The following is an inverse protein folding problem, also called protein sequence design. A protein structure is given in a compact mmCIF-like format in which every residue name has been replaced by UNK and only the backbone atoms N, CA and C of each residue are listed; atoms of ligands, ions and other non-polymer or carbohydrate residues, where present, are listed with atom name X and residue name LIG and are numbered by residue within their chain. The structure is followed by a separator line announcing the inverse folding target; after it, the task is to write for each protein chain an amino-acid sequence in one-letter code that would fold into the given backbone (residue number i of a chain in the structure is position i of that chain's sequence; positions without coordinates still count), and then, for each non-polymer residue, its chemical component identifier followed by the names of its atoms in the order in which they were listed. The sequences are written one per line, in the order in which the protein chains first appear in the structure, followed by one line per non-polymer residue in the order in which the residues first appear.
data_IF_124064157961
#
_entry.id   IF_124064157961
#
_cell.length_a   1.000
_cell.length_b   1.000
_cell.length_c   1.000
_cell.angle_alpha   90.00
_cell.angle_beta   90.00
_cell.angle_gamma   90.00
#
_symmetry.space_group_name_H-M   'P 1'
#
loop_
_entity.id
_entity.type
_entity.pdbx_description
1 polymer ?
#
# COMPACT_ATOMS: atom_id res chain seq x y z
N UNK A 1 -56.92 -25.11 -56.83
CA UNK A 1 -57.23 -24.05 -55.43
C UNK A 1 -56.04 -23.79 -54.17
N UNK A 2 -54.95 -23.13 -54.43
CA UNK A 2 -54.07 -23.94 -53.01
C UNK A 2 -54.37 -22.99 -51.90
N UNK A 3 -54.56 -23.75 -50.58
CA UNK A 3 -54.62 -22.45 -49.36
C UNK A 3 -54.18 -22.66 -48.39
N UNK A 4 -53.15 -22.31 -47.98
CA UNK A 4 -52.77 -21.80 -46.35
C UNK A 4 -52.58 -22.99 -45.85
N UNK A 5 -51.25 -24.04 -46.11
CA UNK A 5 -50.54 -24.19 -44.99
C UNK A 5 -49.37 -23.75 -44.19
N UNK A 6 -49.61 -21.99 -44.72
CA UNK A 6 -48.79 -20.86 -43.70
C UNK A 6 -49.51 -21.03 -42.15
N UNK A 7 -50.61 -20.39 -42.09
CA UNK A 7 -51.18 -19.91 -40.76
C UNK A 7 -51.12 -21.08 -39.91
N UNK A 8 -51.32 -22.52 -40.26
CA UNK A 8 -51.00 -23.47 -38.85
C UNK A 8 -49.42 -23.58 -38.47
N UNK A 9 -48.37 -23.34 -39.15
CA UNK A 9 -47.10 -23.52 -38.78
C UNK A 9 -46.57 -21.83 -38.11
N UNK A 10 -47.09 -20.80 -38.40
CA UNK A 10 -46.94 -19.61 -37.28
C UNK A 10 -47.58 -19.48 -36.13
N UNK A 11 -49.18 -20.43 -36.29
CA UNK A 11 -49.38 -20.79 -34.86
C UNK A 11 -48.92 -21.96 -34.07
N UNK A 12 -48.22 -22.91 -35.03
CA UNK A 12 -47.58 -23.33 -33.80
C UNK A 12 -46.01 -23.09 -33.41
N UNK A 13 -45.60 -22.21 -34.36
CA UNK A 13 -44.28 -21.48 -33.77
C UNK A 13 -45.04 -20.65 -32.71
N UNK A 14 -45.79 -19.63 -32.37
CA UNK A 14 -46.18 -18.88 -31.28
C UNK A 14 -46.53 -19.60 -30.07
N UNK A 15 -47.58 -20.67 -30.25
CA UNK A 15 -47.55 -21.71 -29.19
C UNK A 15 -46.10 -22.46 -28.36
N UNK A 16 -44.83 -22.46 -29.29
CA UNK A 16 -43.85 -22.90 -28.64
C UNK A 16 -42.75 -21.61 -28.32
N UNK A 17 -42.70 -20.33 -28.75
CA UNK A 17 -42.32 -19.45 -27.92
C UNK A 17 -43.40 -18.99 -26.85
N UNK A 18 -44.42 -19.37 -26.62
CA UNK A 18 -45.08 -19.30 -25.20
C UNK A 18 -44.87 -19.90 -24.30
N UNK A 19 -44.85 -21.53 -24.66
CA UNK A 19 -44.29 -22.53 -24.10
C UNK A 19 -43.12 -22.44 -23.36
N UNK A 20 -42.13 -21.57 -24.35
CA UNK A 20 -40.66 -21.23 -23.73
C UNK A 20 -40.39 -20.30 -22.65
N UNK A 21 -42.05 -20.14 -22.16
CA UNK A 21 -41.45 -18.74 -21.35
C UNK A 21 -41.01 -16.90 -21.63
N UNK A 22 -40.73 -17.22 -23.23
CA UNK A 22 -40.09 -15.72 -23.53
C UNK A 22 -41.19 -14.76 -23.17
N UNK A 23 -41.91 -15.06 -22.17
CA UNK A 23 -43.01 -13.95 -21.94
C UNK A 23 -42.75 -12.47 -21.88
N UNK A 24 -42.51 -11.49 -22.44
CA UNK A 24 -42.19 -9.93 -21.95
C UNK A 24 -41.67 -9.57 -20.98
N UNK A 25 -40.30 -10.26 -20.25
CA UNK A 25 -40.01 -10.30 -18.94
C UNK A 25 -38.55 -10.14 -19.33
N UNK A 26 -38.00 -10.79 -20.38
CA UNK A 26 -36.69 -11.06 -20.56
C UNK A 26 -35.76 -10.15 -21.62
N UNK A 27 -36.67 -9.67 -22.43
CA UNK A 27 -36.29 -8.22 -23.38
C UNK A 27 -35.78 -7.43 -22.38
N UNK A 28 -36.49 -7.18 -21.06
CA UNK A 28 -36.35 -5.61 -20.62
C UNK A 28 -35.43 -6.07 -19.26
N UNK A 29 -34.45 -6.76 -19.25
CA UNK A 29 -33.12 -7.39 -18.45
C UNK A 29 -32.08 -6.98 -19.21
N UNK A 30 -32.13 -5.65 -19.90
CA UNK A 30 -30.53 -5.07 -20.36
C UNK A 30 -29.39 -5.01 -18.90
N UNK A 31 -29.91 -5.32 -17.78
CA UNK A 31 -29.26 -5.06 -16.96
C UNK A 31 -28.62 -6.28 -15.58
N UNK A 32 -29.10 -7.35 -16.44
CA UNK A 32 -28.71 -8.62 -15.96
C UNK A 32 -27.43 -9.52 -16.55
N UNK A 33 -27.41 -9.02 -18.20
CA UNK A 33 -26.75 -10.16 -19.32
C UNK A 33 -25.05 -9.59 -19.17
N UNK A 34 -24.83 -9.24 -18.47
CA UNK A 34 -23.36 -8.64 -17.86
C UNK A 34 -22.08 -9.03 -17.38
N UNK A 35 -22.59 -10.27 -16.92
CA UNK A 35 -22.09 -10.66 -15.68
C UNK A 35 -22.55 -12.57 -15.42
N UNK A 36 -21.50 -13.30 -16.23
CA UNK A 36 -20.51 -13.79 -15.72
C UNK A 36 -19.46 -14.12 -16.43
N UNK A 37 -18.48 -13.52 -17.15
CA UNK A 37 -17.45 -13.25 -18.07
C UNK A 37 -16.57 -12.80 -17.40
N UNK A 38 -16.47 -11.55 -16.50
CA UNK A 38 -15.84 -11.47 -15.11
C UNK A 38 -15.45 -11.83 -13.81
N UNK A 39 -15.41 -13.11 -13.86
CA UNK A 39 -15.08 -14.16 -12.99
C UNK A 39 -14.08 -14.85 -12.91
N UNK A 40 -13.29 -15.02 -13.91
CA UNK A 40 -12.27 -16.07 -14.31
C UNK A 40 -10.77 -15.53 -14.54
N UNK A 41 -10.56 -13.93 -13.80
CA UNK A 41 -9.01 -13.48 -13.24
C UNK A 41 -8.89 -13.56 -11.64
N UNK A 42 -9.81 -14.16 -10.84
CA UNK A 42 -9.32 -14.54 -9.37
C UNK A 42 -8.84 -15.94 -8.98
N UNK A 43 -7.92 -16.39 -9.86
CA UNK A 43 -7.28 -17.53 -9.23
C UNK A 43 -5.72 -17.52 -9.77
N UNK A 44 -4.88 -16.89 -8.94
CA UNK A 44 -3.87 -16.88 -9.07
C UNK A 44 -2.60 -15.76 -7.77
N UNK A 45 -2.97 -16.38 -6.74
CA UNK A 45 -1.69 -16.29 -5.83
C UNK A 45 -2.23 -16.45 -4.27
N UNK A 46 -2.45 -17.57 -3.71
CA UNK A 46 -2.54 -17.50 -2.77
C UNK A 46 -1.62 -18.79 -2.10
N UNK A 47 -0.42 -17.95 -1.36
CA UNK A 47 0.78 -18.52 -0.94
C UNK A 47 1.91 -17.24 -0.47
N UNK A 48 2.08 -15.84 -1.52
CA UNK A 48 2.84 -14.91 -1.23
C UNK A 48 2.51 -14.07 -0.17
N UNK A 49 1.50 -14.18 0.67
CA UNK A 49 0.75 -13.53 1.25
C UNK A 49 1.49 -13.09 2.68
N UNK A 50 2.23 -14.16 2.99
CA UNK A 50 2.73 -14.19 4.43
C UNK A 50 4.12 -13.26 4.36
N UNK A 51 5.06 -13.44 3.36
CA UNK A 51 6.20 -12.97 3.13
C UNK A 51 6.36 -11.28 2.71
N UNK A 52 5.07 -11.24 2.13
CA UNK A 52 4.96 -9.46 1.63
C UNK A 52 4.55 -8.86 2.56
N UNK A 53 3.83 -9.36 3.78
CA UNK A 53 3.97 -8.34 5.15
C UNK A 53 5.45 -7.95 5.44
N UNK A 54 6.10 -8.37 6.03
CA UNK A 54 7.63 -8.35 6.61
C UNK A 54 8.09 -7.36 5.45
N UNK A 55 7.71 -8.20 4.33
CA UNK A 55 8.57 -6.69 3.03
C UNK A 55 8.08 -5.36 3.43
N UNK A 56 6.69 -5.49 3.52
CA UNK A 56 6.10 -3.73 3.52
C UNK A 56 6.26 -3.18 4.91
N UNK A 57 6.78 -3.94 5.90
CA UNK A 57 7.09 -3.36 6.95
C UNK A 57 8.75 -2.89 6.50
N UNK A 58 9.38 -3.78 6.25
CA UNK A 58 10.87 -3.19 6.25
C UNK A 58 10.57 -1.93 5.05
N UNK A 59 9.93 -2.41 3.97
CA UNK A 59 9.66 -0.94 3.22
C UNK A 59 9.57 0.52 3.68
N UNK A 60 8.51 0.64 4.35
CA UNK A 60 8.48 1.56 5.63
C UNK A 60 9.37 1.92 6.03
N UNK A 61 10.00 1.19 6.67
CA UNK A 61 11.56 2.02 7.28
C UNK A 61 12.47 2.24 6.67
N UNK A 62 12.61 2.06 5.47
CA UNK A 62 13.25 2.14 4.33
C UNK A 62 13.33 3.12 4.09
N UNK A 63 11.79 3.71 3.53
CA UNK A 63 11.17 5.13 3.05
C UNK A 63 11.16 6.25 4.06
N UNK A 64 11.37 5.91 5.61
CA UNK A 64 11.86 6.97 6.32
C UNK A 64 13.35 6.95 6.38
N UNK A 65 14.33 6.18 6.06
CA UNK A 65 15.61 6.41 6.12
C UNK A 65 16.14 7.32 4.49
N UNK A 66 15.64 7.13 3.60
CA UNK A 66 15.32 8.09 2.49
C UNK A 66 14.90 9.34 2.97
N UNK A 67 13.88 9.18 3.54
CA UNK A 67 12.99 10.62 3.52
C UNK A 67 13.53 11.51 4.46
N UNK A 68 14.39 11.04 5.61
CA UNK A 68 15.69 11.39 6.49
C UNK A 68 16.78 12.24 5.64
N UNK A 69 17.65 10.99 4.71
CA UNK A 69 18.43 11.36 3.42
C UNK A 69 18.28 12.77 2.87
N UNK A 70 16.87 12.85 2.48
CA UNK A 70 16.31 13.52 1.34
C UNK A 70 16.61 15.09 1.96
N UNK A 71 15.75 15.10 3.52
CA UNK A 71 15.87 16.56 4.22
C UNK A 71 16.76 16.73 4.58
N UNK A 72 18.14 15.34 4.78
CA UNK A 72 19.62 16.14 4.85
C UNK A 72 20.29 16.34 3.69
N UNK A 73 19.71 16.34 2.49
CA UNK A 73 20.57 16.57 1.46
C UNK A 73 20.28 17.97 0.77
N UNK A 74 19.07 18.62 1.20
CA UNK A 74 18.83 19.59 0.90
C UNK A 74 18.70 20.82 1.90
N UNK A 75 19.83 20.61 3.07
CA UNK A 75 20.27 21.44 3.94
C UNK A 75 18.97 21.41 4.99
N UNK A 76 18.32 20.32 5.23
CA UNK A 76 17.19 20.80 6.48
C UNK A 76 16.00 20.97 6.05
N UNK A 77 15.15 21.49 7.11
CA UNK A 77 13.84 22.75 6.99
C UNK A 77 14.25 23.77 7.58
N UNK A 78 12.96 24.72 6.92
CA UNK A 78 13.84 26.13 6.83
C UNK A 78 12.92 26.46 8.39
N UNK A 79 14.08 27.30 9.07
CA UNK A 79 14.06 27.69 10.50
C UNK A 79 12.83 27.81 10.94
N UNK A 80 11.68 28.31 10.01
CA UNK A 80 9.87 28.55 10.27
C UNK A 80 9.67 27.19 11.13
N UNK A 81 10.56 25.92 10.23
CA UNK A 81 9.77 24.84 11.18
C UNK A 81 10.46 24.23 11.23
N UNK A 82 11.51 24.23 11.98
CA UNK A 82 12.29 24.01 12.92
C UNK A 82 12.30 23.51 14.00
N UNK A 83 10.83 23.42 14.47
CA UNK A 83 10.25 22.71 15.68
C UNK A 83 10.48 20.94 15.48
N UNK A 84 10.61 20.66 16.59
CA UNK A 84 11.09 19.28 16.62
C UNK A 84 9.55 18.16 16.22
N UNK A 85 8.39 19.16 16.27
CA UNK A 85 7.02 18.46 16.21
C UNK A 85 7.02 18.51 14.30
N UNK A 86 7.49 19.32 13.82
CA UNK A 86 7.19 19.87 12.71
C UNK A 86 8.07 18.80 12.37
N UNK A 87 9.36 18.92 12.35
CA UNK A 87 10.60 17.87 11.73
C UNK A 87 10.07 16.68 11.73
N UNK A 88 9.21 16.11 12.62
CA UNK A 88 8.65 14.66 12.44
C UNK A 88 7.58 14.40 12.21
N UNK A 89 7.01 15.62 12.01
CA UNK A 89 5.61 15.51 11.10
C UNK A 89 5.99 15.71 9.03
N UNK A 90 7.55 15.80 9.17
CA UNK A 90 7.89 16.50 7.65
C UNK A 90 8.35 15.18 7.21
N UNK A 91 9.51 14.17 8.87
CA UNK A 91 10.12 13.06 7.61
C UNK A 91 9.14 12.21 8.01
N UNK A 92 7.99 12.11 9.10
CA UNK A 92 6.37 11.38 8.50
C UNK A 92 5.94 11.40 7.45
N UNK A 93 5.67 12.31 6.93
CA UNK A 93 5.13 12.90 5.56
C UNK A 93 5.30 12.41 4.26
N UNK A 94 6.84 12.91 4.59
CA UNK A 94 7.38 12.44 3.25
C UNK A 94 8.00 11.09 3.08
N UNK A 95 8.05 9.62 4.85
CA UNK A 95 8.13 8.65 4.31
C UNK A 95 6.61 8.31 3.93
N UNK A 96 5.60 8.28 4.43
CA UNK A 96 4.59 7.75 3.78
C UNK A 96 4.00 8.48 2.42
N UNK A 97 4.46 9.65 1.94
CA UNK A 97 4.51 9.91 0.52
C UNK A 97 5.60 8.77 -0.56
N UNK A 98 6.58 8.39 0.08
CA UNK A 98 7.60 7.31 -0.41
C UNK A 98 6.73 6.36 -0.28
N UNK A 99 5.93 5.89 0.72
CA UNK A 99 5.40 4.54 0.85
C UNK A 99 4.77 4.61 -0.30
N UNK A 100 3.73 5.23 -0.98
CA UNK A 100 2.49 5.16 -1.88
C UNK A 100 3.69 5.28 -2.61
N UNK A 101 4.12 5.60 -3.47
CA UNK A 101 5.03 5.78 -4.76
C UNK A 101 5.00 4.34 -4.37
N UNK A 102 6.13 3.92 -3.66
CA UNK A 102 7.07 2.00 -3.70
C UNK A 102 6.06 1.44 -3.59
N UNK A 103 4.97 1.70 -2.81
CA UNK A 103 3.46 0.51 -2.97
C UNK A 103 2.69 0.43 -4.27
N UNK A 104 2.82 1.47 -5.10
CA UNK A 104 2.15 1.37 -6.49
C UNK A 104 3.05 0.40 -7.48
N UNK A 105 4.30 1.31 -7.58
CA UNK A 105 5.34 0.34 -8.13
C UNK A 105 5.40 -1.27 -7.65
N UNK A 106 5.53 -1.74 -6.75
CA UNK A 106 5.37 -3.04 -5.89
C UNK A 106 3.87 -4.08 -6.05
N UNK A 107 2.62 -2.91 -6.07
CA UNK A 107 1.48 -3.29 -5.99
C UNK A 107 1.12 -3.85 -4.67
N UNK A 108 1.40 -2.95 -3.52
CA UNK A 108 1.06 -3.56 -2.12
C UNK A 108 0.33 -2.59 -1.82
N UNK A 109 -0.57 -2.09 -2.99
CA UNK A 109 -1.58 -1.36 -2.09
C UNK A 109 -2.95 -1.74 -0.93
N UNK A 110 -2.54 -3.23 -0.55
CA UNK A 110 -3.41 -3.64 0.13
C UNK A 110 -3.65 -3.08 1.10
N UNK A 111 -5.04 -2.58 2.02
CA UNK A 111 -4.54 -2.18 3.70
C UNK A 111 -3.84 -2.68 4.50
N UNK A 112 -3.41 -4.10 4.36
CA UNK A 112 -2.59 -4.85 5.50
C UNK A 112 -1.08 -4.54 5.15
N UNK A 113 -0.82 -4.00 3.51
CA UNK A 113 0.54 -3.84 3.48
C UNK A 113 0.90 -2.20 3.96
N UNK A 114 -0.49 -1.42 3.47
CA UNK A 114 0.11 -0.22 3.92
C UNK A 114 0.50 0.10 5.29
N UNK A 115 -0.69 -0.18 6.42
CA UNK A 115 -0.28 -0.92 7.66
C UNK A 115 0.83 -1.12 8.18
N UNK A 116 1.60 -2.00 7.19
CA UNK A 116 2.85 -2.75 7.69
C UNK A 116 3.72 -1.48 7.30
N UNK A 117 3.66 -0.75 6.34
CA UNK A 117 4.18 0.39 6.16
C UNK A 117 4.68 1.29 7.36
N UNK A 118 3.39 1.72 7.77
CA UNK A 118 3.28 2.83 8.93
C UNK A 118 3.48 2.41 9.81
N UNK A 119 3.19 0.61 10.27
CA UNK A 119 4.31 0.53 11.76
C UNK A 119 5.73 0.70 11.36
N UNK A 120 6.19 0.12 10.37
CA UNK A 120 7.52 0.25 10.05
C UNK A 120 8.20 1.29 9.92
N UNK A 121 7.63 2.49 9.31
CA UNK A 121 8.00 4.04 9.30
C UNK A 121 7.75 4.69 11.05
N UNK A 122 6.97 3.85 11.66
CA UNK A 122 7.04 4.26 13.35
C UNK A 122 7.73 3.51 13.81
N UNK A 123 8.49 2.23 14.10
CA UNK A 123 9.78 1.55 14.30
C UNK A 123 11.04 2.36 13.90
N UNK A 124 11.02 2.58 12.64
CA UNK A 124 12.31 2.91 12.42
C UNK A 124 12.87 4.57 12.71
N UNK A 125 11.33 5.30 13.02
CA UNK A 125 11.16 6.56 13.66
C UNK A 125 11.77 6.47 15.12
N UNK A 126 11.60 5.59 15.73
CA UNK A 126 11.74 5.19 17.31
C UNK A 126 13.05 4.39 17.68
N UNK A 127 13.80 3.51 16.69
CA UNK A 127 14.58 2.70 16.23
C UNK A 127 15.74 2.84 15.66
N UNK A 128 15.80 3.33 14.92
CA UNK A 128 16.66 3.91 13.51
C UNK A 128 18.16 4.31 14.00
N UNK A 129 17.74 4.86 15.31
CA UNK A 129 19.01 5.46 15.85
C UNK A 129 20.04 4.25 16.24
N UNK A 130 19.75 2.69 16.86
CA UNK A 130 20.26 1.38 17.23
C UNK A 130 21.25 1.26 16.19
N UNK A 131 21.07 1.28 14.72
CA UNK A 131 21.18 0.58 13.34
C UNK A 131 22.66 1.58 13.42
N UNK A 132 22.60 3.25 14.03
CA UNK A 132 23.79 4.05 13.57
C UNK A 132 25.03 3.43 14.57
N UNK A 133 24.04 3.15 15.89
CA UNK A 133 25.04 2.48 16.65
C UNK A 133 25.77 1.12 16.48
N UNK A 134 25.51 0.74 16.09
CA UNK A 134 25.38 -0.99 15.39
C UNK A 134 26.47 -0.69 14.39
N UNK A 135 26.49 0.06 13.71
CA UNK A 135 27.44 0.59 12.43
C UNK A 135 27.75 1.70 12.10
N UNK A 136 28.47 2.57 13.14
CA UNK A 136 28.58 3.70 12.95
C UNK A 136 29.04 4.50 11.37
N UNK A 137 30.22 3.58 11.19
CA UNK A 137 31.47 4.02 9.91
C UNK A 137 30.62 3.72 8.49
N UNK A 138 29.44 2.89 8.35
CA UNK A 138 28.88 2.75 7.04
C UNK A 138 27.40 3.99 7.11
N UNK A 139 26.76 4.27 8.07
CA UNK A 139 26.40 5.28 7.92
C UNK A 139 26.86 6.85 8.18
N UNK A 140 27.85 6.94 8.49
CA UNK A 140 29.03 7.84 8.06
C UNK A 140 29.01 8.45 7.01
N UNK A 141 29.47 7.22 5.97
CA UNK A 141 29.50 7.46 4.60
C UNK A 141 27.84 7.79 3.58
N UNK A 142 26.71 7.79 4.45
CA UNK A 142 25.70 8.16 4.02
C UNK A 142 25.32 9.54 4.01
N UNK A 143 24.92 9.54 5.70
CA UNK A 143 25.06 10.75 6.15
C UNK A 143 25.49 11.93 6.55
N UNK A 144 26.69 11.79 7.13
CA UNK A 144 27.71 12.26 7.40
C UNK A 144 28.64 12.01 8.87
N UNK A 145 29.94 12.07 9.40
CA UNK A 145 30.32 11.59 10.42
C UNK A 145 29.94 12.67 11.77
N UNK A 146 29.77 14.24 11.09
CA UNK A 146 29.04 14.83 12.23
C UNK A 146 27.93 14.61 12.35
N UNK A 147 26.72 14.20 11.54
CA UNK A 147 25.44 13.72 11.98
C UNK A 147 25.28 12.53 12.59
N UNK A 148 26.51 11.51 12.29
CA UNK A 148 26.47 10.20 13.28
C UNK A 148 27.33 10.91 14.77
N UNK A 149 28.02 11.72 14.80
CA UNK A 149 28.30 12.10 16.52
C UNK A 149 27.25 12.51 16.98
N UNK A 150 26.73 13.28 16.23
CA UNK A 150 25.37 13.89 16.90
C UNK A 150 24.13 12.75 17.48
N UNK A 151 23.54 11.43 16.80
CA UNK A 151 22.84 11.14 17.19
C UNK A 151 23.22 10.39 18.15
N UNK A 152 24.50 10.06 18.38
CA UNK A 152 25.33 8.75 19.34
C UNK A 152 25.55 10.06 20.79
N UNK A 153 25.61 11.04 20.55
CA UNK A 153 25.27 11.91 22.23
C UNK A 153 24.28 12.22 22.28
N UNK A 154 23.16 12.01 21.62
CA UNK A 154 21.69 12.26 21.79
C UNK A 154 21.32 11.22 22.14
N UNK A 155 21.49 10.06 21.50
CA UNK A 155 20.99 8.72 21.71
C UNK A 155 21.78 7.66 22.71
N UNK A 156 21.26 6.72 23.32
CA UNK A 156 21.48 5.51 23.77
C UNK A 156 21.17 4.69 22.76
N UNK A 157 22.28 3.33 22.32
CA UNK A 157 22.35 2.38 22.19
C UNK A 157 20.84 1.22 23.16
N UNK A 158 20.50 0.26 21.86
CA UNK A 158 19.48 -0.50 22.78
C UNK A 158 18.34 -0.21 23.25
N UNK A 159 17.86 1.51 22.77
CA UNK A 159 16.40 1.99 23.28
C UNK A 159 15.23 2.64 22.20
N UNK A 160 14.72 2.66 22.70
CA UNK A 160 13.89 3.48 21.76
C UNK A 160 12.93 4.44 21.95
N UNK A 161 13.29 5.48 21.34
CA UNK A 161 12.90 6.81 21.55
C UNK A 161 11.95 7.50 21.25
N UNK A 162 11.09 7.90 22.00
CA UNK A 162 9.70 8.91 21.53
C UNK A 162 9.55 9.51 22.43
N UNK A 163 9.26 11.29 21.67
CA UNK A 163 9.32 12.46 21.65
C UNK A 163 9.64 12.70 23.75
N UNK A 164 11.05 12.77 23.15
CA UNK A 164 11.95 12.88 24.83
C UNK A 164 11.74 11.62 25.70
N UNK A 165 11.25 10.17 25.50
CA UNK A 165 10.81 9.42 26.30
C UNK A 165 11.68 8.07 25.87
N UNK A 166 13.04 8.13 26.45
CA UNK A 166 13.49 6.78 26.26
C UNK A 166 12.92 5.46 26.80
N UNK A 167 12.82 4.03 26.65
CA UNK A 167 12.64 3.24 26.78
C UNK A 167 14.04 1.79 26.28
N UNK A 168 14.10 1.32 27.15
CA UNK A 168 15.76 0.39 27.62
C UNK A 168 15.22 -0.83 26.47
N UNK A 169 15.57 -1.50 25.68
CA UNK A 169 15.37 -2.63 25.06
C UNK A 169 16.09 -3.86 25.97
N UNK A 170 15.37 -4.68 26.49
CA UNK A 170 16.29 -5.67 27.27
C UNK A 170 17.32 -6.29 26.94
#
# INVERSE_FOLDING_TARGET
MAVARGHSDFQDRLKRIEKRGAGRAQVFNAADGLKPEIEHRVSRRKTTGFLTVPFALVLGALSLIVARLAIFRYGGLPEEFAQPDYEMAAQAGLALAMVLLLAIVFNLMRKRHLLASVIGIALAMTAMHNLVHMAPGEWAKVFSPQWVSEIRETTEPNTLEFRGARFKLG
#
